data_IF_891525702627
#
_entry.id   IF_891525702627
#
_cell.length_a   1.000
_cell.length_b   1.000
_cell.length_c   1.000
_cell.angle_alpha   90.00
_cell.angle_beta   90.00
_cell.angle_gamma   90.00
#
_symmetry.space_group_name_H-M   'P 1'
#
loop_
_entity.id
_entity.type
_entity.pdbx_description
1 polymer ?
#
# COMPACT_ATOMS: atom_id res chain seq x y z
N UNK A 1 -7.43 -0.70 -17.41
CA UNK A 1 -6.56 -0.43 -16.89
C UNK A 1 -6.90 -0.42 -15.76
N UNK A 2 -5.54 -0.69 -15.06
CA UNK A 2 -5.35 -1.20 -13.39
C UNK A 2 -6.04 -0.84 -12.63
N UNK A 3 -6.88 -0.90 -11.40
CA UNK A 3 -6.67 -0.41 -10.19
C UNK A 3 -5.72 -0.12 -9.29
N UNK A 4 -5.14 1.23 -9.60
CA UNK A 4 -4.23 1.79 -8.41
C UNK A 4 -4.32 2.15 -7.09
N UNK A 5 -3.71 1.73 -6.22
CA UNK A 5 -3.65 1.93 -4.80
C UNK A 5 -2.78 2.84 -4.21
N UNK A 6 -2.76 3.38 -3.18
CA UNK A 6 -1.57 4.54 -2.51
C UNK A 6 -1.88 3.89 -1.16
N UNK A 7 -0.49 3.57 -0.32
CA UNK A 7 -0.30 3.65 0.79
C UNK A 7 -0.04 5.52 1.53
N UNK A 8 -0.57 5.75 2.20
CA UNK A 8 -0.52 7.30 2.98
C UNK A 8 0.04 7.62 3.98
N UNK A 9 0.97 8.49 4.10
CA UNK A 9 1.54 8.47 5.58
C UNK A 9 1.49 10.24 6.04
N UNK A 10 2.08 10.42 6.89
CA UNK A 10 2.31 12.11 6.94
C UNK A 10 3.70 12.13 6.60
N UNK A 11 3.75 13.62 5.88
CA UNK A 11 5.43 13.72 4.95
C UNK A 11 6.52 13.91 6.21
N UNK A 12 6.25 14.51 7.33
CA UNK A 12 6.82 14.22 8.53
C UNK A 12 7.69 13.26 9.43
N UNK A 13 6.85 11.81 9.17
CA UNK A 13 6.95 11.04 9.36
C UNK A 13 8.21 10.10 8.03
N UNK A 14 7.70 10.19 6.87
CA UNK A 14 8.42 9.76 5.70
C UNK A 14 10.07 9.58 5.70
N UNK A 15 10.37 8.16 5.70
CA UNK A 15 11.91 8.35 4.94
C UNK A 15 11.44 6.90 4.20
N UNK A 16 12.22 6.86 3.11
CA UNK A 16 11.98 5.73 2.03
C UNK A 16 12.43 4.65 2.77
N UNK A 17 13.62 4.47 3.81
CA UNK A 17 14.23 3.65 4.04
C UNK A 17 12.91 3.11 5.47
N UNK A 18 12.47 3.82 6.59
CA UNK A 18 11.82 3.10 7.32
C UNK A 18 10.39 3.06 6.44
N UNK A 19 9.52 2.93 5.25
CA UNK A 19 8.86 2.53 4.74
C UNK A 19 9.61 1.52 4.06
N UNK A 20 10.53 0.94 3.51
CA UNK A 20 10.68 -0.32 3.27
C UNK A 20 10.90 -0.96 3.98
N UNK A 21 11.87 -0.37 5.75
CA UNK A 21 11.80 -1.84 6.84
C UNK A 21 9.95 -2.37 6.90
N UNK A 22 9.70 -1.03 7.46
CA UNK A 22 8.05 -1.70 7.92
C UNK A 22 7.15 -2.43 6.70
N UNK A 23 7.79 -2.61 5.49
CA UNK A 23 7.29 -2.90 3.71
C UNK A 23 7.38 -4.43 4.49
N UNK A 24 9.01 -4.85 4.62
CA UNK A 24 9.52 -6.26 4.67
C UNK A 24 8.68 -6.86 5.78
N UNK A 25 8.72 -6.23 7.14
CA UNK A 25 8.02 -6.84 8.14
C UNK A 25 6.59 -7.16 8.19
N UNK A 26 5.91 -6.28 7.56
CA UNK A 26 4.72 -6.58 7.36
C UNK A 26 4.46 -7.98 6.48
N UNK A 27 5.37 -7.97 5.22
CA UNK A 27 5.08 -8.77 4.05
C UNK A 27 5.35 -10.18 5.21
N UNK A 28 6.25 -10.08 5.77
CA UNK A 28 7.12 -11.14 6.78
C UNK A 28 5.38 -11.79 7.69
N UNK A 29 4.81 -10.69 8.23
CA UNK A 29 3.99 -11.01 9.08
C UNK A 29 2.39 -11.54 8.75
N UNK A 30 2.27 -11.06 7.01
CA UNK A 30 1.59 -11.51 6.28
C UNK A 30 1.47 -12.96 5.59
N UNK A 31 2.54 -13.46 5.79
CA UNK A 31 2.78 -14.99 5.22
C UNK A 31 2.85 -14.76 3.27
N UNK A 32 3.64 -13.33 3.34
CA UNK A 32 3.63 -13.50 2.07
C UNK A 32 5.00 -13.57 1.62
N UNK A 33 5.25 -14.02 0.17
CA UNK A 33 6.74 -13.67 0.00
C UNK A 33 7.29 -12.80 -0.42
N UNK A 34 8.49 -12.44 -0.35
CA UNK A 34 8.69 -10.92 -0.87
C UNK A 34 9.92 -11.46 -1.92
N UNK A 35 10.29 -10.73 -3.08
CA UNK A 35 11.25 -10.45 -4.04
C UNK A 35 11.59 -9.20 -4.27
N UNK A 36 12.43 -8.87 -3.82
CA UNK A 36 13.84 -7.43 -3.48
C UNK A 36 14.85 -7.58 -3.71
N UNK A 37 15.39 -7.21 -5.32
CA UNK A 37 16.34 -7.38 -5.87
C UNK A 37 17.46 -6.15 -5.84
N UNK A 38 16.84 -5.34 -4.66
CA UNK A 38 17.24 -4.04 -4.20
C UNK A 38 17.89 -3.43 -5.30
N UNK A 39 17.15 -3.47 -6.67
CA UNK A 39 17.37 -2.32 -7.62
C UNK A 39 16.92 -0.61 -7.41
N UNK A 40 17.71 0.33 -7.66
CA UNK A 40 17.27 1.42 -7.84
C UNK A 40 17.46 2.41 -8.92
N UNK A 41 15.86 3.11 -8.96
CA UNK A 41 16.31 3.61 -10.19
C UNK A 41 16.33 5.51 -9.72
N UNK A 42 17.89 6.41 -10.84
CA UNK A 42 17.22 7.17 -10.67
C UNK A 42 16.58 8.05 -11.28
N UNK A 43 16.60 9.45 -11.02
CA UNK A 43 16.34 10.91 -11.97
C UNK A 43 17.58 11.73 -11.24
N UNK A 44 17.85 12.30 -12.78
CA UNK A 44 19.03 13.44 -12.36
C UNK A 44 20.04 12.75 -11.30
N UNK A 45 20.61 11.63 -11.52
CA UNK A 45 21.66 11.29 -10.63
C UNK A 45 21.11 10.87 -8.87
N UNK A 46 20.01 11.19 -8.36
CA UNK A 46 19.22 11.03 -7.57
C UNK A 46 18.45 10.17 -6.89
N UNK A 47 17.94 9.22 -6.21
CA UNK A 47 17.33 7.97 -6.09
C UNK A 47 15.93 8.84 -6.39
N UNK A 48 15.06 7.75 -7.22
CA UNK A 48 13.66 7.96 -7.81
C UNK A 48 12.81 7.25 -7.00
N UNK A 49 12.74 5.68 -7.14
CA UNK A 49 12.36 4.77 -5.87
C UNK A 49 13.27 3.36 -6.74
N UNK A 50 12.21 2.45 -5.48
CA UNK A 50 13.01 1.14 -5.90
C UNK A 50 11.60 0.14 -5.88
N UNK A 51 11.44 -0.83 -6.45
CA UNK A 51 10.29 -1.87 -6.72
C UNK A 51 10.79 -2.79 -5.77
N UNK A 52 9.56 -3.49 -4.86
CA UNK A 52 8.98 -4.33 -4.66
C UNK A 52 8.09 -5.55 -4.76
N UNK A 53 8.04 -6.99 -4.99
CA UNK A 53 7.33 -7.49 -5.76
C UNK A 53 7.05 -8.48 -4.31
N UNK A 54 5.46 -8.50 -3.73
CA UNK A 54 4.73 -9.37 -2.95
C UNK A 54 4.01 -10.17 -3.41
N UNK A 55 3.97 -11.90 -3.15
CA UNK A 55 2.96 -12.17 -3.63
C UNK A 55 2.98 -13.46 -2.30
N UNK A 56 1.55 -14.06 -2.68
CA UNK A 56 0.96 -15.20 -2.14
C UNK A 56 2.57 -16.63 -2.20
N UNK A 57 2.08 -17.67 -1.08
CA UNK A 57 3.24 -18.32 -0.86
C UNK A 57 2.77 -19.77 -2.12
N UNK A 58 1.84 -19.71 -2.45
CA UNK A 58 1.02 -20.53 -3.24
C UNK A 58 1.41 -20.67 -4.75
N UNK A 59 2.34 -20.71 -5.59
CA UNK A 59 2.75 -20.50 -6.81
C UNK A 59 1.79 -21.87 -7.87
N UNK A 60 0.63 -22.96 -7.17
CA UNK A 60 0.31 -23.98 -7.36
C UNK A 60 -1.60 -23.93 -7.34
N UNK A 61 -1.86 -22.93 -7.02
CA UNK A 61 -3.51 -22.97 -7.23
C UNK A 61 -3.80 -21.82 -9.03
N UNK A 62 -4.71 -22.68 -9.52
CA UNK A 62 -4.98 -22.21 -10.50
C UNK A 62 -5.91 -20.86 -11.02
N UNK A 63 -5.92 -20.27 -9.46
CA UNK A 63 -6.23 -18.91 -9.62
C UNK A 63 -5.29 -17.95 -9.98
N UNK A 64 -5.54 -17.29 -10.99
CA UNK A 64 -5.43 -16.23 -11.42
C UNK A 64 -4.60 -15.37 -10.23
N UNK A 65 -3.98 -14.17 -9.99
CA UNK A 65 -3.66 -13.02 -8.99
C UNK A 65 -3.30 -12.97 -7.94
N UNK A 66 -1.69 -13.65 -7.76
CA UNK A 66 -1.07 -13.93 -5.76
C UNK A 66 0.09 -12.54 -5.69
N UNK A 67 -0.03 -11.91 -6.44
CA UNK A 67 1.54 -10.71 -6.50
C UNK A 67 0.40 -9.45 -6.65
N UNK A 68 1.60 -8.52 -5.91
CA UNK A 68 1.39 -6.99 -6.76
C UNK A 68 2.64 -6.40 -6.53
N UNK A 69 2.81 -5.38 -7.29
CA UNK A 69 4.22 -4.38 -7.39
C UNK A 69 3.95 -3.17 -6.48
N UNK A 70 4.93 -3.07 -5.57
CA UNK A 70 4.97 -1.72 -4.89
C UNK A 70 6.19 -0.97 -4.82
N UNK A 71 6.00 0.33 -5.25
CA UNK A 71 6.55 0.95 -5.72
C UNK A 71 7.15 1.85 -3.99
N UNK A 72 8.36 2.00 -3.75
CA UNK A 72 8.65 3.03 -2.93
C UNK A 72 9.61 3.70 -3.34
N UNK A 73 8.71 4.97 -3.22
CA UNK A 73 9.22 6.34 -4.17
C UNK A 73 10.56 7.02 -2.95
N UNK A 74 11.29 8.13 -3.58
CA UNK A 74 12.32 8.78 -2.41
C UNK A 74 11.32 9.85 -2.34
N UNK A 75 11.77 10.86 -0.94
CA UNK A 75 10.88 11.62 0.04
C UNK A 75 10.90 13.03 -1.51
N UNK A 76 12.01 12.95 -1.85
CA UNK A 76 12.07 14.44 -3.30
C UNK A 76 11.20 14.50 -4.29
N UNK A 77 10.47 12.81 -4.66
CA UNK A 77 9.87 12.65 -6.04
C UNK A 77 8.18 13.26 -5.88
N UNK A 78 8.29 13.65 -6.78
CA UNK A 78 7.34 14.91 -7.04
C UNK A 78 5.73 13.93 -7.37
N UNK A 79 5.64 12.84 -7.63
CA UNK A 79 4.70 12.04 -7.99
C UNK A 79 4.09 11.45 -6.22
N UNK A 80 5.03 11.75 -5.05
CA UNK A 80 4.20 11.27 -3.94
C UNK A 80 3.29 12.30 -3.41
N UNK A 81 3.31 13.56 -3.76
CA UNK A 81 2.69 14.57 -3.49
C UNK A 81 0.79 14.40 -3.20
N UNK A 82 0.12 14.70 -2.15
CA UNK A 82 -0.98 13.97 -2.42
C UNK A 82 -2.04 15.58 -2.32
N UNK A 83 -3.52 15.50 -3.21
CA UNK A 83 -4.00 16.85 -2.76
C UNK A 83 -5.70 16.02 -2.97
N UNK A 84 -6.40 14.96 -2.58
CA UNK A 84 -7.28 14.66 -2.76
C UNK A 84 -8.39 14.26 -1.34
N UNK A 85 -7.77 15.21 -0.19
CA UNK A 85 -8.37 15.10 1.04
C UNK A 85 -9.99 15.69 0.79
N UNK A 86 -10.04 16.68 0.13
CA UNK A 86 -11.37 17.02 0.21
C UNK A 86 -12.93 15.50 -0.06
N UNK A 87 -12.17 15.28 -1.23
CA UNK A 87 -13.05 14.02 -1.59
C UNK A 87 -12.76 12.32 -1.13
N UNK A 88 -11.86 12.80 -0.09
CA UNK A 88 -11.45 11.53 1.10
C UNK A 88 -11.99 11.89 2.09
N UNK A 89 -12.28 13.40 2.40
CA UNK A 89 -13.24 13.48 3.98
C UNK A 89 -11.76 13.79 4.77
N UNK A 90 -10.17 14.01 4.48
CA UNK A 90 -9.29 13.94 5.32
C UNK A 90 -8.94 14.87 5.85
N UNK A 91 -8.57 15.12 7.04
CA UNK A 91 -7.92 16.42 7.59
C UNK A 91 -6.92 17.00 6.92
N UNK A 92 -6.92 17.99 5.87
CA UNK A 92 -5.54 19.10 5.12
C UNK A 92 -4.75 19.67 6.08
N UNK A 93 -4.96 19.81 7.22
CA UNK A 93 -4.08 20.32 8.15
C UNK A 93 -3.01 19.16 8.39
N UNK A 94 -2.80 17.92 7.80
CA UNK A 94 -2.15 16.68 7.92
C UNK A 94 -1.49 17.02 6.51
N UNK A 95 -0.21 17.12 6.19
CA UNK A 95 0.32 17.23 5.05
C UNK A 95 0.62 15.37 4.28
N UNK A 96 0.22 14.67 3.94
CA UNK A 96 0.21 13.66 3.59
C UNK A 96 1.19 13.44 2.14
N UNK A 97 1.83 12.12 2.52
CA UNK A 97 2.42 11.72 1.05
C UNK A 97 1.64 10.36 0.26
N UNK A 98 1.95 9.76 -0.86
CA UNK A 98 1.46 8.88 -1.72
C UNK A 98 2.92 8.14 -1.25
N UNK A 99 3.12 6.86 -0.34
CA UNK A 99 4.54 6.78 -0.06
C UNK A 99 5.08 5.38 -0.96
N UNK A 100 3.53 4.42 -0.69
CA UNK A 100 3.19 3.50 -1.72
C UNK A 100 2.47 3.55 -3.07
N UNK A 101 2.99 2.58 -3.93
CA UNK A 101 2.36 2.89 -5.28
C UNK A 101 1.99 1.26 -5.85
N UNK A 102 0.58 0.67 -5.89
CA UNK A 102 0.37 -0.51 -6.32
C UNK A 102 -0.43 -0.51 -7.64
N UNK A 103 0.12 -0.39 -8.51
CA UNK A 103 -0.08 -0.54 -9.79
C UNK A 103 -1.25 -1.44 -10.17
N UNK A 104 -1.55 -2.45 -9.87
CA UNK A 104 -2.70 -3.29 -9.94
C UNK A 104 -3.07 -3.70 -8.51
N UNK A 105 -4.25 -3.52 -7.97
CA UNK A 105 -4.80 -4.09 -6.95
C UNK A 105 -5.73 -5.52 -7.72
N UNK A 106 -6.60 -5.19 -8.78
CA UNK A 106 -7.44 -6.29 -9.61
C UNK A 106 -7.11 -7.97 -9.41
N UNK A 107 -7.34 -8.70 -8.75
CA UNK A 107 -6.58 -10.14 -8.61
C UNK A 107 -5.89 -10.04 -7.49
N UNK A 108 -5.08 -9.26 -6.82
CA UNK A 108 -4.07 -9.00 -5.77
C UNK A 108 -4.81 -8.84 -4.82
N UNK A 109 -6.40 -8.98 -4.53
CA UNK A 109 -7.02 -8.08 -3.14
C UNK A 109 -6.75 -8.61 -1.88
N UNK A 110 -6.22 -10.64 -2.17
CA UNK A 110 -5.94 -11.44 -0.84
C UNK A 110 -5.04 -10.98 -0.51
N UNK A 111 -3.67 -11.00 -1.15
CA UNK A 111 -2.48 -10.71 -0.49
C UNK A 111 -2.22 -9.39 -0.05
N UNK A 112 -2.81 -8.47 -0.88
CA UNK A 112 -2.88 -6.65 -0.54
C UNK A 112 -3.23 -6.84 0.82
N UNK A 113 -4.90 -7.27 1.00
CA UNK A 113 -5.32 -7.45 2.32
C UNK A 113 -4.99 -8.07 3.51
N UNK A 114 -3.88 -8.89 3.09
CA UNK A 114 -2.98 -9.22 4.38
C UNK A 114 -2.01 -8.13 4.56
N UNK A 115 -1.19 -8.18 3.61
CA UNK A 115 0.20 -6.97 3.37
C UNK A 115 -0.51 -6.00 4.01
N UNK A 116 -1.57 -5.19 3.61
CA UNK A 116 -1.97 -3.75 4.28
C UNK A 116 -2.75 -4.01 5.70
N UNK A 117 -3.26 -5.45 6.26
CA UNK A 117 -3.18 -5.51 7.30
C UNK A 117 -2.22 -5.17 8.37
N UNK A 118 -1.51 -6.01 7.99
CA UNK A 118 0.12 -5.66 9.10
C UNK A 118 0.81 -5.01 9.16
N UNK A 119 0.71 -4.22 7.73
CA UNK A 119 1.41 -2.73 7.24
C UNK A 119 0.61 -1.79 8.54
N UNK A 120 -0.50 -1.67 8.38
CA UNK A 120 -1.20 -0.43 9.00
C UNK A 120 -1.35 -1.13 10.73
N UNK A 121 -0.73 -2.55 11.43
CA UNK A 121 -0.82 -2.34 12.27
C UNK A 121 0.21 -2.09 13.16
N UNK A 122 1.36 -2.10 11.90
CA UNK A 122 2.94 -1.06 12.68
C UNK A 122 2.79 0.16 12.41
N UNK A 123 2.05 1.15 11.34
CA UNK A 123 1.90 2.14 11.44
C UNK A 123 -0.28 2.87 11.44
N UNK A 124 -0.10 2.74 12.93
CA UNK A 124 -1.82 2.92 12.75
C UNK A 124 -2.17 4.45 12.07
N UNK A 125 -1.67 5.47 12.41
CA UNK A 125 -1.95 6.84 11.93
C UNK A 125 -1.71 6.85 9.99
N UNK A 126 -1.84 5.73 9.41
CA UNK A 126 -1.30 5.72 8.31
C UNK A 126 -2.52 5.57 7.44
N UNK A 127 -2.76 5.81 6.20
CA UNK A 127 -3.80 4.85 5.35
C UNK A 127 -3.52 4.33 3.90
N UNK A 128 -4.79 3.48 4.11
CA UNK A 128 -4.29 3.07 2.36
C UNK A 128 -5.65 3.10 1.27
N UNK A 129 -5.61 3.56 0.26
CA UNK A 129 -6.41 4.45 -0.52
C UNK A 129 -6.72 3.51 -1.92
N UNK A 130 -7.60 3.33 -2.34
CA UNK A 130 -7.99 3.00 -3.90
C UNK A 130 -7.93 4.40 -5.06
N UNK A 131 -7.02 4.38 -5.62
CA UNK A 131 -7.10 5.69 -6.50
C UNK A 131 -8.56 6.18 -7.46
N UNK A 132 -9.53 5.55 -7.45
CA UNK A 132 -10.96 5.69 -7.74
C UNK A 132 -12.21 6.04 -6.75
N UNK A 133 -11.75 5.72 -5.88
CA UNK A 133 -12.90 5.79 -4.52
C UNK A 133 -13.17 6.59 -3.76
N UNK A 134 -14.02 7.36 -3.03
CA UNK A 134 -13.99 7.93 -2.27
C UNK A 134 -13.52 7.88 -0.56
N UNK A 135 -12.99 6.71 -0.70
CA UNK A 135 -12.60 6.91 0.77
C UNK A 135 -11.57 6.26 1.05
N UNK A 136 -11.07 6.20 2.35
CA UNK A 136 -9.92 5.29 2.33
C UNK A 136 -10.08 4.05 3.98
N UNK A 137 -8.78 3.10 3.78
CA UNK A 137 -8.89 1.92 4.63
C UNK A 137 -8.12 2.46 6.26
N UNK A 138 -8.87 3.27 7.69
CA UNK A 138 -7.74 2.94 8.25
C UNK A 138 -6.88 2.18 8.97
N UNK A 139 -6.22 1.94 9.97
CA UNK A 139 -6.32 0.52 10.82
C UNK A 139 -7.11 0.16 11.67
N UNK A 140 -8.37 0.80 11.83
CA UNK A 140 -9.37 0.43 12.53
C UNK A 140 -10.28 0.20 11.42
N UNK A 141 -10.76 0.53 10.38
CA UNK A 141 -11.47 -0.20 9.04
C UNK A 141 -11.14 -2.02 9.33
N UNK A 142 -9.40 -1.55 8.82
CA UNK A 142 -8.96 -3.22 9.00
C UNK A 142 -8.87 -3.99 9.75
N UNK A 143 -8.96 -3.58 11.02
CA UNK A 143 -9.31 -4.23 12.01
C UNK A 143 -10.64 -4.81 12.10
N UNK A 144 -11.84 -4.05 11.85
CA UNK A 144 -13.06 -4.58 11.65
C UNK A 144 -13.31 -5.99 10.05
N UNK A 145 -12.74 -5.12 9.17
CA UNK A 145 -12.73 -6.01 8.15
C UNK A 145 -12.10 -7.40 8.25
N UNK A 146 -11.20 -7.17 9.26
CA UNK A 146 -10.62 -9.00 9.71
C UNK A 146 -11.55 -9.69 10.51
N UNK A 147 -12.18 -8.80 11.26
CA UNK A 147 -13.26 -9.55 12.45
C UNK A 147 -14.30 -10.53 11.19
N UNK A 148 -14.48 -10.09 10.08
CA UNK A 148 -15.85 -10.34 9.23
C UNK A 148 -15.10 -11.69 8.39
N UNK A 149 -16.16 -12.65 7.94
CA UNK A 149 -15.30 -13.71 6.85
C UNK A 149 -15.01 -12.64 5.46
N UNK A 150 -13.81 -13.23 5.14
CA UNK A 150 -13.09 -12.55 3.61
C UNK A 150 -13.58 -12.78 2.79
N UNK A 151 -14.05 -11.36 2.14
CA UNK A 151 -14.89 -10.36 1.22
C UNK A 151 -13.62 -10.33 -0.24
N UNK A 152 -13.73 -11.07 -1.08
CA UNK A 152 -13.10 -10.83 -1.91
C UNK A 152 -12.85 -9.29 -2.69
N UNK A 153 -13.94 -8.34 -2.52
CA UNK A 153 -14.37 -7.10 -3.13
C UNK A 153 -13.99 -6.21 -1.87
N UNK A 154 -13.48 -6.06 -0.90
CA UNK A 154 -13.32 -5.46 0.14
C UNK A 154 -13.06 -4.22 -0.32
N UNK A 155 -11.93 -3.96 -0.96
CA UNK A 155 -10.95 -3.00 -1.41
C UNK A 155 -11.96 -1.98 -1.99
N UNK A 156 -12.95 -2.56 -3.00
CA UNK A 156 -14.16 -1.95 -3.64
C UNK A 156 -15.58 -1.24 -2.52
N UNK A 157 -15.66 -1.45 -1.73
CA UNK A 157 -16.76 -1.49 -0.65
C UNK A 157 -16.49 -0.27 0.24
N UNK A 158 -17.25 0.58 0.40
CA UNK A 158 -16.85 1.65 1.64
C UNK A 158 -16.68 0.97 2.84
N UNK A 159 -15.62 1.07 3.33
CA UNK A 159 -15.42 0.25 5.28
C UNK A 159 -16.47 1.23 6.17
N UNK A 160 -16.95 1.92 5.73
CA UNK A 160 -18.07 2.82 7.03
C UNK A 160 -19.33 2.03 7.11
#
# INVERSE_FOLDING_TARGET
MGTTAFILTDREKYTPEKFLADTIVATFHSDAKLIFENYKNYEEGRFSFTTLNILDHSYNSEENNYQFILYVKARENSSILFSDYDDLGLNSDRELFRIGTIEEVYGAEKVIFRFIYEYLKINPDDYFWVADYDWVYSWEDMQRLKSLSYDPDWCYKNPK
#
